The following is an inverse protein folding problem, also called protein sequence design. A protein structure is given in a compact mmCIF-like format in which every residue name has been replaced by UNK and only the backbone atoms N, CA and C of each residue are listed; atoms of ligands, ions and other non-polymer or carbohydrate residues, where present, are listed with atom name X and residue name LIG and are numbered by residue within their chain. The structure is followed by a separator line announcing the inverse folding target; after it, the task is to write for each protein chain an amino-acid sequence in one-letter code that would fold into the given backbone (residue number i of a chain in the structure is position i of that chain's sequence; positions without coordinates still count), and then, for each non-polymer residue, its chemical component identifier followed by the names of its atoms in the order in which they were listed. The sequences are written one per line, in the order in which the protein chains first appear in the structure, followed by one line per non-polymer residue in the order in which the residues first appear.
data_IF_354649445869
#
_entry.id   IF_354649445869
#
_cell.length_a   1.000
_cell.length_b   1.000
_cell.length_c   1.000
_cell.angle_alpha   90.00
_cell.angle_beta   90.00
_cell.angle_gamma   90.00
#
_symmetry.space_group_name_H-M   'P 1'
#
loop_
_entity.id
_entity.type
_entity.pdbx_description
1 polymer ?
#
# COMPACT_ATOMS: atom_id res chain seq x y z
N UNK A 1 15.37 -3.02 5.87
CA UNK A 1 14.95 -2.29 4.42
C UNK A 1 14.77 -3.10 3.41
N UNK A 2 16.76 -3.53 3.28
CA UNK A 2 16.34 -4.67 1.74
C UNK A 2 15.40 -5.85 1.58
N UNK A 3 15.10 -6.48 2.25
CA UNK A 3 14.19 -7.52 2.76
C UNK A 3 13.25 -6.61 2.04
N UNK A 4 12.22 -5.53 2.87
CA UNK A 4 11.13 -4.98 2.76
C UNK A 4 11.19 -4.61 1.16
N UNK A 5 12.18 -3.94 0.73
CA UNK A 5 12.18 -3.72 -0.95
C UNK A 5 11.93 -4.67 -1.64
N UNK A 6 12.54 -6.09 -0.97
CA UNK A 6 12.26 -7.02 -2.26
C UNK A 6 10.79 -7.48 -1.88
N UNK A 7 10.21 -7.81 -0.68
CA UNK A 7 8.92 -8.22 -0.52
C UNK A 7 7.87 -7.03 -1.53
N UNK A 8 8.65 -5.71 -1.47
CA UNK A 8 7.61 -4.58 -2.23
C UNK A 8 7.53 -5.06 -3.96
N UNK A 9 8.48 -4.97 -3.92
CA UNK A 9 8.65 -6.01 -5.88
C UNK A 9 8.72 -6.98 -6.04
N UNK A 10 8.08 -7.89 -4.98
CA UNK A 10 7.23 -8.74 -5.31
C UNK A 10 5.75 -8.85 -5.10
N UNK A 11 5.16 -7.98 -4.88
CA UNK A 11 3.71 -7.75 -4.17
C UNK A 11 3.45 -6.67 -5.68
N UNK A 12 4.25 -6.11 -5.85
CA UNK A 12 4.14 -5.32 -7.29
C UNK A 12 3.53 -6.20 -7.96
N UNK A 13 4.87 -6.82 -8.47
CA UNK A 13 4.69 -8.39 -9.65
C UNK A 13 3.71 -8.75 -9.18
N UNK A 14 2.97 -9.26 -8.27
CA UNK A 14 1.78 -10.12 -8.64
C UNK A 14 0.47 -9.01 -8.73
N UNK A 15 0.24 -8.08 -8.09
CA UNK A 15 -0.41 -6.79 -8.66
C UNK A 15 -0.68 -6.22 -9.81
N UNK A 16 0.47 -6.09 -10.48
CA UNK A 16 0.55 -5.40 -11.70
C UNK A 16 0.90 -5.78 -13.01
N UNK A 17 1.82 -6.82 -12.40
CA UNK A 17 2.78 -7.34 -13.38
C UNK A 17 4.30 -6.78 -13.44
N UNK A 18 4.89 -7.67 -14.31
CA UNK A 18 6.33 -7.07 -14.51
C UNK A 18 6.75 -5.55 -14.90
N UNK A 19 6.21 -5.13 -16.25
CA UNK A 19 6.03 -4.14 -16.66
C UNK A 19 5.73 -2.93 -15.88
N UNK A 20 4.78 -2.94 -15.39
CA UNK A 20 4.35 -1.99 -14.52
C UNK A 20 4.70 -2.44 -13.26
N UNK A 21 5.56 -2.98 -12.58
CA UNK A 21 6.44 -2.59 -11.54
C UNK A 21 7.50 -2.30 -11.43
N UNK A 22 8.50 -2.97 -12.98
CA UNK A 22 9.50 -1.89 -13.04
C UNK A 22 9.33 -0.37 -13.02
N UNK A 23 8.34 0.33 -13.91
CA UNK A 23 8.16 1.97 -13.81
C UNK A 23 7.73 2.43 -12.68
N UNK A 24 7.67 1.36 -11.26
CA UNK A 24 6.99 2.09 -9.92
C UNK A 24 8.57 2.72 -8.97
N UNK A 25 8.63 3.81 -9.03
CA UNK A 25 9.53 4.17 -7.61
C UNK A 25 9.20 4.02 -6.53
N UNK A 26 9.58 3.25 -5.56
CA UNK A 26 8.19 3.22 -4.19
C UNK A 26 10.25 3.48 -3.07
N UNK A 27 9.97 4.80 -2.49
CA UNK A 27 10.45 4.80 -1.06
C UNK A 27 9.63 3.88 0.26
N UNK A 28 10.22 3.52 0.72
CA UNK A 28 10.10 2.79 2.18
C UNK A 28 10.73 3.65 3.24
N UNK A 29 10.09 3.87 4.43
CA UNK A 29 10.86 4.67 5.50
C UNK A 29 10.15 3.49 6.58
N UNK A 30 10.77 3.54 8.03
CA UNK A 30 10.71 2.63 8.91
C UNK A 30 10.52 4.20 9.69
N UNK A 31 9.45 4.51 10.74
CA UNK A 31 9.09 5.09 11.18
C UNK A 31 9.32 4.76 12.53
N UNK A 32 10.01 4.93 13.88
CA UNK A 32 9.46 4.58 15.10
C UNK A 32 8.24 5.44 15.39
N UNK A 33 7.32 4.49 15.96
CA UNK A 33 6.07 4.76 16.70
C UNK A 33 5.23 5.46 15.56
N UNK A 34 4.99 5.32 14.37
CA UNK A 34 4.03 5.77 13.84
C UNK A 34 2.89 5.35 13.83
N UNK A 35 2.45 4.20 14.53
CA UNK A 35 1.41 3.76 15.32
C UNK A 35 0.96 5.07 15.81
N UNK A 36 1.62 5.76 17.37
CA UNK A 36 1.20 6.60 18.32
C UNK A 36 1.39 7.75 17.98
N UNK A 37 1.71 7.91 16.93
CA UNK A 37 1.98 9.54 16.30
C UNK A 37 0.56 9.74 15.42
N UNK A 38 0.41 8.75 14.76
CA UNK A 38 -0.65 9.22 13.42
C UNK A 38 -1.84 8.01 13.51
N UNK A 39 -2.16 7.33 14.34
CA UNK A 39 -2.92 5.94 14.73
C UNK A 39 -2.91 4.57 13.61
N UNK A 40 -1.68 4.52 12.56
CA UNK A 40 -1.70 3.70 11.67
C UNK A 40 -0.64 3.48 11.60
N UNK A 41 -0.28 1.89 11.43
CA UNK A 41 0.83 1.30 11.12
C UNK A 41 1.72 1.51 10.13
N UNK A 42 0.73 1.53 9.16
CA UNK A 42 1.53 2.30 8.09
C UNK A 42 0.73 3.27 6.87
N UNK A 43 1.46 3.58 5.65
CA UNK A 43 0.38 4.67 5.49
C UNK A 43 1.07 4.50 3.59
N UNK A 44 0.71 4.98 2.97
CA UNK A 44 0.83 4.96 1.34
C UNK A 44 0.71 6.29 0.71
N UNK A 45 1.39 7.01 -0.17
CA UNK A 45 1.71 8.50 -0.09
C UNK A 45 1.99 8.58 -1.75
N UNK A 46 1.31 9.36 -2.84
CA UNK A 46 1.88 9.68 -4.22
C UNK A 46 2.24 10.12 -3.83
N UNK A 47 3.89 10.73 -4.14
CA UNK A 47 4.58 11.76 -4.45
C UNK A 47 5.29 12.68 -5.30
N UNK A 48 5.00 11.68 -6.47
CA UNK A 48 5.24 12.52 -8.06
C UNK A 48 4.23 12.93 -8.40
N UNK A 49 3.98 13.21 -9.62
CA UNK A 49 2.98 13.56 -10.86
C UNK A 49 1.62 12.67 -10.28
N UNK A 50 0.50 13.56 -9.85
CA UNK A 50 -0.75 13.15 -9.26
C UNK A 50 -1.87 12.44 -10.57
N UNK A 51 -1.43 13.15 -11.66
CA UNK A 51 -1.92 12.64 -12.98
C UNK A 51 -1.89 11.48 -13.50
N UNK A 52 -0.70 11.03 -12.76
CA UNK A 52 0.06 9.83 -13.68
C UNK A 52 0.62 9.21 -12.40
N UNK A 53 0.39 8.32 -10.99
CA UNK A 53 1.04 8.24 -9.99
C UNK A 53 1.62 7.25 -10.76
N UNK A 54 3.01 7.21 -10.23
CA UNK A 54 4.17 6.39 -10.60
C UNK A 54 5.34 6.25 -9.16
N UNK A 55 5.07 7.33 -8.75
CA UNK A 55 6.10 7.54 -7.56
C UNK A 55 5.30 7.35 -5.87
N UNK A 56 5.97 6.96 -5.15
CA UNK A 56 5.09 6.52 -3.88
C UNK A 56 6.05 6.31 -2.92
N UNK A 57 5.60 6.79 -1.88
CA UNK A 57 6.37 6.72 -0.15
C UNK A 57 5.61 6.13 0.31
N UNK A 58 5.91 4.81 1.06
CA UNK A 58 5.33 3.60 2.00
C UNK A 58 6.09 4.43 3.75
N UNK A 59 5.56 4.52 4.22
CA UNK A 59 5.68 4.57 5.77
C UNK A 59 5.07 3.35 6.42
N UNK A 60 6.13 2.64 7.20
CA UNK A 60 5.68 1.27 7.76
C UNK A 60 6.45 1.83 9.76
N UNK A 61 5.67 1.41 10.60
CA UNK A 61 5.87 2.07 11.67
C UNK A 61 7.10 0.42 12.45
N UNK A 62 8.17 1.09 12.81
CA UNK A 62 9.39 0.21 13.24
C UNK A 62 9.52 -0.13 14.47
N UNK A 63 8.62 -0.11 15.35
CA UNK A 63 8.47 0.24 17.03
C UNK A 63 9.01 -1.85 17.18
N UNK A 64 9.69 -1.97 18.27
CA UNK A 64 10.04 -3.04 18.47
C UNK A 64 9.42 -4.16 19.18
N UNK A 65 8.06 -3.94 19.05
CA UNK A 65 6.81 -4.34 19.30
C UNK A 65 6.26 -5.17 18.76
N UNK A 66 6.99 -4.59 17.49
CA UNK A 66 6.37 -5.20 16.17
C UNK A 66 7.09 -6.31 15.06
N UNK A 67 6.54 -7.45 14.68
CA UNK A 67 7.27 -8.72 14.26
C UNK A 67 7.52 -8.08 12.97
N UNK A 68 8.54 -9.03 12.21
CA UNK A 68 8.79 -8.38 10.87
C UNK A 68 7.42 -9.19 9.76
N UNK A 69 6.80 -10.16 10.44
CA UNK A 69 5.70 -11.20 9.65
C UNK A 69 4.72 -9.29 9.37
N UNK A 70 4.69 -8.57 10.52
CA UNK A 70 3.38 -7.93 10.48
C UNK A 70 3.97 -6.91 9.79
N UNK A 71 5.24 -6.45 9.30
CA UNK A 71 5.65 -4.86 8.51
C UNK A 71 5.53 -5.54 7.68
N UNK A 72 5.66 -7.26 7.05
CA UNK A 72 5.57 -7.74 5.54
C UNK A 72 4.04 -7.66 5.25
N UNK A 73 3.03 -7.65 5.95
CA UNK A 73 1.21 -7.78 6.09
C UNK A 73 1.34 -6.20 5.57
N UNK A 74 1.64 -5.17 6.42
CA UNK A 74 1.45 -4.24 6.39
C UNK A 74 1.66 -3.50 4.98
N UNK A 75 2.66 -3.59 4.97
CA UNK A 75 3.85 -3.40 3.56
C UNK A 75 2.75 -3.43 1.92
N UNK A 76 1.82 -5.53 2.57
CA UNK A 76 1.30 -5.61 1.51
C UNK A 76 0.08 -5.09 1.04
N UNK A 77 -0.41 -4.83 2.28
CA UNK A 77 -1.58 -4.00 2.07
C UNK A 77 -1.34 -2.23 1.29
N UNK A 78 -0.44 -1.87 1.48
CA UNK A 78 0.40 -0.68 0.95
C UNK A 78 0.26 -0.55 -0.40
N UNK A 79 1.02 -1.74 -1.11
CA UNK A 79 1.20 -1.97 -2.31
C UNK A 79 0.13 -2.37 -3.16
N UNK A 80 -1.01 -2.63 -2.26
CA UNK A 80 -2.55 -2.46 -2.66
C UNK A 80 -3.33 -1.20 -2.94
N UNK A 81 -3.11 -0.18 -2.38
CA UNK A 81 -3.25 0.72 -2.22
C UNK A 81 -2.31 1.56 -3.58
N UNK A 82 -0.97 1.35 -3.82
CA UNK A 82 -0.48 1.54 -4.70
C UNK A 82 -0.88 1.02 -5.99
N UNK A 83 -1.54 -0.30 -5.92
CA UNK A 83 -2.11 -0.52 -7.48
C UNK A 83 -3.38 0.04 -7.38
N UNK A 84 -4.02 0.63 -6.69
CA UNK A 84 -5.17 1.34 -6.72
C UNK A 84 -5.07 2.90 -7.43
N UNK A 85 -3.94 3.68 -7.09
CA UNK A 85 -3.39 4.55 -7.33
C UNK A 85 -2.70 4.59 -8.79
N UNK A 86 -2.09 3.09 -9.36
CA UNK A 86 -1.90 3.32 -10.53
C UNK A 86 -2.44 2.89 -11.74
N UNK A 87 -3.59 2.30 -11.44
CA UNK A 87 -4.67 1.63 -12.35
C UNK A 87 -5.54 2.38 -12.46
N UNK A 88 -5.87 3.64 -11.10
CA UNK A 88 -6.66 4.69 -12.22
C UNK A 88 -7.69 4.59 -10.72
N UNK A 89 -7.64 3.25 -10.32
CA UNK A 89 -8.89 2.90 -9.29
C UNK A 89 -9.83 3.92 -8.11
N UNK A 90 -8.65 4.54 -7.69
CA UNK A 90 -8.60 5.31 -6.07
C UNK A 90 -7.92 7.10 -7.09
N UNK A 91 -8.40 7.58 -7.02
CA UNK A 91 -8.39 8.86 -6.60
C UNK A 91 -8.38 10.09 -5.70
N UNK A 92 -7.95 10.96 -4.89
CA UNK A 92 -8.01 11.54 -4.14
C UNK A 92 -8.05 12.49 -4.48
N UNK A 93 -9.32 13.34 -4.69
CA UNK A 93 -9.40 14.70 -4.67
C UNK A 93 -9.53 15.90 -3.37
N UNK A 94 -8.18 16.27 -3.73
CA UNK A 94 -7.59 17.91 -2.63
C UNK A 94 -8.82 18.19 -2.09
N UNK A 95 -10.08 18.50 -3.03
CA UNK A 95 -11.04 19.22 -3.27
C UNK A 95 -12.34 18.68 -2.27
N UNK A 96 -12.02 17.72 -2.01
CA UNK A 96 -13.46 16.82 -1.39
C UNK A 96 -13.61 15.56 -1.88
N UNK A 97 -13.67 14.66 -1.13
CA UNK A 97 -14.18 13.37 -1.41
C UNK A 97 -13.34 12.08 -2.07
N UNK A 98 -13.21 11.25 -2.38
CA UNK A 98 -12.18 10.11 -2.93
C UNK A 98 -13.33 9.09 -4.20
N UNK A 99 -12.44 9.24 -4.91
CA UNK A 99 -12.97 8.54 -6.14
C UNK A 99 -12.94 7.28 -6.11
N UNK A 100 -13.84 5.80 -5.82
CA UNK A 100 -13.21 4.53 -6.63
C UNK A 100 -14.10 3.95 -7.71
N UNK A 101 -12.73 4.26 -8.58
CA UNK A 101 -13.24 3.60 -10.10
C UNK A 101 -14.23 4.39 -10.65
N UNK A 102 -15.20 4.22 -10.90
CA UNK A 102 -16.34 5.44 -11.16
C UNK A 102 -17.32 6.22 -10.39
N UNK A 103 -17.18 5.82 -8.84
CA UNK A 103 -17.77 6.46 -8.01
C UNK A 103 -17.43 7.23 -6.77
N UNK A 104 -18.22 8.73 -6.81
CA UNK A 104 -17.62 9.10 -5.47
C UNK A 104 -17.76 8.95 -4.37
N UNK A 105 -17.14 9.04 -3.57
CA UNK A 105 -17.73 8.75 -2.25
C UNK A 105 -16.97 9.91 -1.06
N UNK A 106 -18.26 10.06 0.22
CA UNK A 106 -18.39 10.80 0.61
C UNK A 106 -17.12 11.26 1.65
N UNK A 107 -16.75 12.01 1.63
CA UNK A 107 -15.94 12.60 3.22
C UNK A 107 -16.10 11.88 4.43
N UNK A 108 -17.57 11.71 4.52
CA UNK A 108 -17.65 11.10 6.03
C UNK A 108 -18.09 9.58 5.72
N UNK A 109 -17.59 8.87 4.85
CA UNK A 109 -17.28 7.64 4.82
C UNK A 109 -16.99 6.90 5.88
N UNK A 110 -17.12 5.75 6.43
CA UNK A 110 -16.54 5.36 7.95
C UNK A 110 -15.13 4.36 7.39
N UNK A 111 -14.13 4.31 7.41
CA UNK A 111 -13.01 3.67 6.80
C UNK A 111 -13.40 2.22 6.40
N UNK A 112 -14.24 1.24 7.47
CA UNK A 112 -14.77 -0.35 7.60
C UNK A 112 -15.89 -0.34 6.02
N UNK A 113 -16.36 0.80 5.62
CA UNK A 113 -17.26 1.02 4.57
C UNK A 113 -16.44 1.69 3.05
N UNK A 114 -15.23 1.71 3.55
CA UNK A 114 -13.98 2.01 2.25
C UNK A 114 -13.93 1.13 1.21
N UNK A 115 -14.20 1.15 -0.40
CA UNK A 115 -14.01 -0.47 -0.65
C UNK A 115 -12.47 -0.28 -1.00
N UNK A 116 -11.78 0.64 -1.20
CA UNK A 116 -10.40 0.16 -1.32
C UNK A 116 -9.53 -0.11 -0.09
N UNK A 117 -10.03 0.24 1.46
CA UNK A 117 -9.50 -0.74 2.46
C UNK A 117 -9.80 -2.00 2.58
N UNK A 118 -11.34 -2.23 2.16
CA UNK A 118 -11.83 -3.92 2.10
C UNK A 118 -11.12 -4.43 0.96
N UNK A 119 -10.49 -4.07 -0.33
CA UNK A 119 -9.98 -4.69 -1.55
C UNK A 119 -8.53 -5.39 -0.69
N UNK A 120 -7.72 -4.00 0.01
CA UNK A 120 -6.48 -4.03 0.80
C UNK A 120 -6.77 -5.52 1.66
N UNK A 121 -7.53 -5.31 2.43
CA UNK A 121 -7.53 -6.34 3.57
C UNK A 121 -7.76 -7.51 2.86
N UNK A 122 -8.37 -7.91 1.74
CA UNK A 122 -8.89 -9.06 1.28
C UNK A 122 -7.11 -9.64 0.51
N UNK A 123 -6.76 -8.66 0.24
CA UNK A 123 -5.43 -8.84 -0.53
C UNK A 123 -4.54 -9.38 0.18
N UNK A 124 -4.18 -8.95 1.52
CA UNK A 124 -2.78 -8.83 2.31
C UNK A 124 -2.41 -9.85 2.90
N UNK A 125 -3.12 -10.86 2.94
CA UNK A 125 -2.47 -12.18 3.93
C UNK A 125 -2.28 -12.94 2.50
N UNK A 126 -3.18 -13.02 1.17
CA UNK A 126 -2.66 -13.89 0.19
C UNK A 126 -1.51 -13.24 -0.56
N UNK A 127 -1.13 -12.17 -0.19
CA UNK A 127 0.07 -11.34 -0.58
C UNK A 127 1.06 -12.21 -0.13
N UNK A 128 1.08 -11.83 1.39
CA UNK A 128 1.86 -12.24 2.37
C UNK A 128 2.18 -13.99 2.63
N UNK A 129 1.15 -14.65 1.93
CA UNK A 129 1.64 -16.46 2.24
C UNK A 129 2.23 -16.89 0.58
N UNK A 130 1.76 -15.90 -0.42
CA UNK A 130 2.73 -15.89 -1.49
C UNK A 130 3.85 -16.00 -1.57
N UNK A 131 4.35 -14.75 -0.79
CA UNK A 131 5.48 -14.27 -0.71
C UNK A 131 6.66 -15.35 0.03
N UNK A 132 5.86 -16.12 0.88
CA UNK A 132 6.53 -16.41 1.94
C UNK A 132 6.77 -17.92 0.78
N UNK A 133 5.99 -18.40 0.21
CA UNK A 133 6.11 -19.85 -0.23
C UNK A 133 7.07 -19.17 -1.30
N UNK A 134 7.03 -18.11 -2.04
CA UNK A 134 8.14 -17.55 -3.11
C UNK A 134 9.64 -17.85 -2.76
N UNK A 135 9.92 -17.42 -1.26
CA UNK A 135 11.02 -17.56 -0.55
C UNK A 135 11.31 -18.70 -0.23
N UNK A 136 10.69 -19.79 -0.24
CA UNK A 136 10.91 -21.52 0.24
C UNK A 136 10.96 -22.13 -1.26
N UNK A 137 11.00 -21.55 -1.99
CA UNK A 137 11.10 -22.63 -3.25
C UNK A 137 12.94 -22.66 -3.33
#
# INVERSE_FOLDING_TARGET
TNALWHAAWFYGLKLMGGRMARNLWIDIKLVNKLKQKTGAYAFCSVTGDLDKPREFEIEIDSSMVNTYEDMLIWLAHEMVHVKQFVRVELIDWFTGGVQWKTKLLREDTKYEDMPWEKEAYRLEDKLYDEYKEYLNE
#
